data_IF_990167598751
#
_entry.id   IF_990167598751
#
_cell.length_a   1.000
_cell.length_b   1.000
_cell.length_c   1.000
_cell.angle_alpha   90.00
_cell.angle_beta   90.00
_cell.angle_gamma   90.00
#
_symmetry.space_group_name_H-M   'P 1'
#
loop_
_entity.id
_entity.type
_entity.pdbx_description
1 polymer ?
#
# COMPACT_ATOMS: atom_id res chain seq x y z
N UNK A 1 13.69 6.84 -0.79
CA UNK A 1 13.57 5.94 -1.03
C UNK A 1 12.46 5.05 -1.75
N UNK A 2 12.58 4.14 -3.14
CA UNK A 2 11.96 4.06 -3.43
C UNK A 2 11.29 2.46 -3.09
N UNK A 3 9.85 2.44 -2.93
CA UNK A 3 9.35 1.11 -2.15
C UNK A 3 7.84 1.00 -3.32
N UNK A 4 8.21 -0.18 -3.52
CA UNK A 4 7.62 -1.02 -4.56
C UNK A 4 6.57 -2.16 -3.77
N UNK A 5 5.27 -2.20 -3.52
CA UNK A 5 4.66 -3.00 -2.87
C UNK A 5 4.24 -3.71 -3.70
N UNK A 6 4.41 -5.07 -4.02
CA UNK A 6 4.20 -6.21 -4.87
C UNK A 6 2.88 -7.20 -4.17
N UNK A 7 1.50 -7.57 -5.14
CA UNK A 7 0.83 -8.43 -4.83
C UNK A 7 -0.26 -8.73 -6.06
N UNK A 8 -0.59 -9.44 -6.04
CA UNK A 8 -1.26 -9.91 -6.52
C UNK A 8 -3.06 -9.23 -6.97
N UNK A 9 -3.05 -8.39 -6.13
CA UNK A 9 -4.60 -7.22 -5.66
C UNK A 9 -3.80 -5.90 -5.91
N UNK A 10 -4.56 -4.91 -6.52
CA UNK A 10 -4.28 -3.82 -6.13
C UNK A 10 -5.23 -2.83 -5.20
N UNK A 11 -4.82 -1.34 -5.02
CA UNK A 11 -5.79 -1.00 -4.09
C UNK A 11 -6.92 0.61 -5.18
N UNK A 12 -7.77 0.88 -4.50
CA UNK A 12 -8.06 0.34 -3.42
C UNK A 12 -9.06 -0.85 -3.22
N UNK A 13 -8.74 -1.51 -1.68
CA UNK A 13 -9.23 -2.45 -0.94
C UNK A 13 -10.74 -3.32 -1.34
N UNK A 14 -10.91 -4.44 -1.80
CA UNK A 14 -12.42 -5.02 -1.91
C UNK A 14 -12.43 -6.09 -1.09
N UNK A 15 -11.75 -6.58 -0.52
CA UNK A 15 -11.48 -7.71 0.10
C UNK A 15 -11.45 -7.78 1.58
N UNK A 16 -10.89 -6.61 1.97
CA UNK A 16 -10.02 -7.01 3.17
C UNK A 16 -8.70 -7.41 2.99
N UNK A 17 -8.09 -7.47 4.67
CA UNK A 17 -7.10 -8.41 4.26
C UNK A 17 -5.70 -7.23 4.22
N UNK A 18 -4.87 -8.48 3.49
CA UNK A 18 -3.14 -7.92 2.90
C UNK A 18 -3.74 -6.46 2.07
N UNK A 19 -5.16 -6.53 1.09
CA UNK A 19 -5.15 -5.00 0.50
C UNK A 19 -5.10 -3.80 1.12
N UNK A 20 -6.12 -3.80 2.41
CA UNK A 20 -6.01 -2.95 3.25
C UNK A 20 -4.97 -2.33 4.05
N UNK A 21 -3.87 -3.46 4.84
CA UNK A 21 -2.72 -3.15 4.60
C UNK A 21 -1.92 -2.48 3.81
N UNK A 22 -2.00 -2.87 2.61
CA UNK A 22 -1.06 -2.22 1.63
C UNK A 22 -1.80 -0.68 1.16
N UNK A 23 -3.47 -0.73 1.40
CA UNK A 23 -3.28 0.80 1.16
C UNK A 23 -3.28 1.68 2.44
N UNK A 24 -3.42 1.28 3.52
CA UNK A 24 -2.85 2.21 4.56
C UNK A 24 -1.52 2.24 4.89
N UNK A 25 -0.70 1.34 4.20
CA UNK A 25 0.73 1.61 4.50
C UNK A 25 1.25 2.23 3.76
N UNK A 26 0.76 1.79 1.92
CA UNK A 26 1.44 2.83 0.82
C UNK A 26 1.34 4.23 1.22
N UNK A 27 -0.16 5.03 1.71
CA UNK A 27 -0.24 6.64 2.12
C UNK A 27 0.56 6.69 3.20
N UNK A 28 0.81 5.96 4.17
CA UNK A 28 1.65 6.22 5.39
C UNK A 28 3.34 6.25 4.90
N UNK A 29 3.15 5.65 4.17
CA UNK A 29 4.97 5.95 3.46
C UNK A 29 5.05 7.13 2.52
N UNK A 30 3.95 7.46 1.86
CA UNK A 30 4.38 8.36 0.82
C UNK A 30 4.25 9.64 2.44
N UNK A 31 3.63 9.89 2.76
CA UNK A 31 3.77 10.47 4.19
C UNK A 31 4.99 10.79 4.74
N UNK A 32 5.54 9.60 4.72
CA UNK A 32 6.88 9.90 5.22
C UNK A 32 8.20 10.21 4.42
N UNK A 33 7.77 10.72 3.12
CA UNK A 33 8.55 10.83 2.31
C UNK A 33 9.34 10.07 1.36
N UNK A 34 9.01 8.51 1.18
CA UNK A 34 9.02 7.37 0.94
C UNK A 34 8.12 7.39 -0.83
N UNK A 35 8.83 7.33 -1.84
CA UNK A 35 8.53 6.83 -3.30
C UNK A 35 7.99 5.37 -3.81
#
# INVERSE_FOLDING_TARGET
MNIAIMGIRGIPANYGGFETFAEHLATRLVKRGHH
#
